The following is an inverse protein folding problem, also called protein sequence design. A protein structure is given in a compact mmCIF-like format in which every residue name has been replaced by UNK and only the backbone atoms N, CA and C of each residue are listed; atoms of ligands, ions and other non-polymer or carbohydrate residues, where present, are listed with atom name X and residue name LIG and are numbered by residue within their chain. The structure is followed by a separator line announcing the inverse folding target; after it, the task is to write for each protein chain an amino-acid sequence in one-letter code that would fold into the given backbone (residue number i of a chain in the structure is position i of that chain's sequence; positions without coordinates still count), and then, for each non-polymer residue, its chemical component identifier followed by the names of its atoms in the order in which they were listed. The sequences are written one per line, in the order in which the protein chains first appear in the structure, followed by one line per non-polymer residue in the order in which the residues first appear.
data_IF_276548685527
#
_entry.id   IF_276548685527
#
_cell.length_a   1.000
_cell.length_b   1.000
_cell.length_c   1.000
_cell.angle_alpha   90.00
_cell.angle_beta   90.00
_cell.angle_gamma   90.00
#
_symmetry.space_group_name_H-M   'P 1'
#
loop_
_entity.id
_entity.type
_entity.pdbx_description
1 polymer ?
#
# COMPACT_ATOMS: atom_id res chain seq x y z
N UNK A 1 -80.41 10.02 -63.11
CA UNK A 1 -79.72 9.50 -61.30
C UNK A 1 -78.37 9.04 -61.31
N UNK A 2 -77.65 9.14 -60.21
CA UNK A 2 -76.74 8.30 -59.59
C UNK A 2 -77.10 8.20 -58.21
N UNK A 3 -76.74 6.98 -57.54
CA UNK A 3 -76.83 6.63 -56.43
C UNK A 3 -75.74 7.33 -55.32
N UNK A 4 -76.14 7.95 -54.32
CA UNK A 4 -74.92 8.16 -52.90
C UNK A 4 -75.02 7.21 -52.34
N UNK A 5 -73.12 6.79 -52.34
CA UNK A 5 -73.21 5.31 -50.97
C UNK A 5 -73.07 6.11 -50.13
N UNK A 6 -73.82 5.86 -49.18
CA UNK A 6 -73.59 6.21 -47.57
C UNK A 6 -72.64 5.67 -47.28
N UNK A 7 -71.29 5.74 -46.68
CA UNK A 7 -70.24 5.81 -45.80
C UNK A 7 -70.84 5.10 -44.40
N UNK A 8 -70.90 4.51 -43.94
CA UNK A 8 -71.09 4.18 -42.18
C UNK A 8 -70.07 4.69 -41.50
N UNK A 9 -70.79 5.51 -40.80
CA UNK A 9 -69.99 6.03 -39.92
C UNK A 9 -69.56 5.18 -38.75
N UNK A 10 -67.81 5.24 -38.58
CA UNK A 10 -66.91 4.18 -37.68
C UNK A 10 -66.79 4.93 -36.10
N UNK A 11 -68.34 4.87 -35.36
CA UNK A 11 -68.14 5.18 -33.91
C UNK A 11 -66.65 5.33 -33.40
N UNK A 12 -66.01 5.68 -33.62
CA UNK A 12 -64.74 5.86 -32.32
C UNK A 12 -64.88 6.07 -30.92
N UNK A 13 -64.94 5.29 -30.31
CA UNK A 13 -65.14 4.92 -28.52
C UNK A 13 -64.43 6.17 -28.58
N UNK A 14 -64.74 6.93 -27.38
CA UNK A 14 -63.84 7.75 -26.90
C UNK A 14 -63.09 7.17 -26.27
N UNK A 15 -61.58 6.88 -26.33
CA UNK A 15 -60.53 6.44 -25.58
C UNK A 15 -60.67 7.56 -23.99
N UNK A 16 -60.86 7.46 -22.60
CA UNK A 16 -60.98 8.37 -21.96
C UNK A 16 -59.56 9.19 -21.61
N UNK A 17 -59.99 10.54 -21.73
CA UNK A 17 -58.74 11.53 -22.12
C UNK A 17 -57.97 11.38 -19.92
N UNK A 18 -58.62 10.66 -19.12
CA UNK A 18 -58.18 10.36 -17.82
C UNK A 18 -57.00 8.94 -18.16
N UNK A 19 -56.88 8.00 -18.90
CA UNK A 19 -56.73 6.56 -19.23
C UNK A 19 -55.12 7.51 -19.71
N UNK A 20 -55.08 8.15 -20.27
CA UNK A 20 -53.72 8.85 -21.37
C UNK A 20 -53.05 9.71 -20.47
N UNK A 21 -53.68 10.38 -19.86
CA UNK A 21 -53.39 11.56 -18.96
C UNK A 21 -52.19 10.51 -17.52
N UNK A 22 -53.48 9.81 -17.31
CA UNK A 22 -51.95 8.88 -16.48
C UNK A 22 -51.13 8.14 -16.27
N UNK A 23 -51.30 7.89 -17.77
CA UNK A 23 -50.05 6.73 -18.75
C UNK A 23 -49.14 7.59 -18.75
N UNK A 24 -49.11 8.80 -19.41
CA UNK A 24 -48.19 10.30 -19.65
C UNK A 24 -47.59 10.70 -18.25
N UNK A 25 -48.52 10.76 -17.46
CA UNK A 25 -47.42 10.93 -15.40
C UNK A 25 -46.89 9.55 -15.18
N UNK A 26 -47.44 8.57 -15.62
CA UNK A 26 -46.30 7.51 -15.05
C UNK A 26 -45.36 7.74 -15.97
N UNK A 27 -45.15 7.56 -16.81
CA UNK A 27 -43.89 7.55 -17.57
C UNK A 27 -43.06 8.67 -17.21
N UNK A 28 -43.62 9.96 -16.90
CA UNK A 28 -42.73 10.94 -16.71
C UNK A 28 -42.04 10.73 -15.13
N UNK A 29 -42.93 10.68 -14.28
CA UNK A 29 -42.35 9.93 -12.96
C UNK A 29 -41.50 8.89 -12.63
N UNK A 30 -41.57 7.74 -13.58
CA UNK A 30 -40.57 6.69 -13.66
C UNK A 30 -39.20 7.17 -14.49
N UNK A 31 -39.61 8.11 -15.41
CA UNK A 31 -38.13 9.13 -15.92
C UNK A 31 -37.75 9.72 -14.82
N UNK A 32 -38.14 10.89 -13.97
CA UNK A 32 -37.88 11.91 -12.80
C UNK A 32 -37.30 10.62 -11.80
N UNK A 33 -37.80 9.43 -11.38
CA UNK A 33 -37.13 8.42 -10.54
C UNK A 33 -35.44 7.84 -10.93
N UNK A 34 -35.63 7.43 -12.49
CA UNK A 34 -34.46 7.19 -12.61
C UNK A 34 -33.17 8.25 -13.00
N UNK A 35 -33.94 9.49 -13.13
CA UNK A 35 -32.59 10.89 -13.06
C UNK A 35 -32.31 11.06 -12.03
N UNK A 36 -33.08 11.06 -11.08
CA UNK A 36 -32.68 11.21 -9.34
C UNK A 36 -32.21 10.26 -8.93
N UNK A 37 -32.14 8.69 -9.17
CA UNK A 37 -30.99 7.73 -9.12
C UNK A 37 -30.09 7.95 -9.78
N UNK A 38 -29.74 8.33 -10.99
CA UNK A 38 -28.42 8.94 -11.76
C UNK A 38 -27.87 10.25 -10.55
N UNK A 39 -28.71 10.78 -10.84
CA UNK A 39 -27.94 12.38 -9.66
C UNK A 39 -27.55 11.35 -8.54
N UNK A 40 -28.39 10.82 -7.89
CA UNK A 40 -27.70 10.57 -6.48
C UNK A 40 -26.70 9.41 -6.66
N UNK A 41 -26.66 8.84 -7.38
CA UNK A 41 -25.37 7.70 -7.53
C UNK A 41 -24.24 8.11 -8.16
N UNK A 42 -24.18 9.57 -8.77
CA UNK A 42 -23.10 10.49 -9.12
C UNK A 42 -22.42 11.45 -7.90
N UNK A 43 -23.68 11.78 -7.43
CA UNK A 43 -23.12 12.60 -5.99
C UNK A 43 -22.42 11.54 -5.00
N UNK A 44 -22.70 10.34 -4.66
CA UNK A 44 -22.25 9.06 -3.81
C UNK A 44 -21.03 9.19 -4.44
N UNK A 45 -20.46 8.75 -5.92
CA UNK A 45 -19.21 8.44 -6.84
C UNK A 45 -18.34 9.59 -6.38
N UNK A 46 -19.07 10.75 -6.89
CA UNK A 46 -17.86 12.39 -6.79
C UNK A 46 -17.66 11.78 -4.66
N UNK A 47 -18.17 11.93 -4.22
CA UNK A 47 -18.21 12.32 -2.89
C UNK A 47 -17.05 11.18 -2.31
N UNK A 48 -16.86 9.91 -3.10
CA UNK A 48 -16.14 8.45 -2.42
C UNK A 48 -14.78 9.24 -3.25
N UNK A 49 -15.05 9.59 -4.59
CA UNK A 49 -13.84 10.02 -5.23
C UNK A 49 -12.94 10.99 -4.61
N UNK A 50 -13.97 12.07 -3.76
CA UNK A 50 -13.18 13.37 -3.44
C UNK A 50 -12.40 12.69 -1.69
N UNK A 51 -13.15 11.78 -1.08
CA UNK A 51 -12.49 10.89 -0.02
C UNK A 51 -11.68 10.06 -0.45
N UNK A 52 -11.56 9.76 -1.38
CA UNK A 52 -10.43 8.98 -2.00
C UNK A 52 -9.20 9.83 -2.02
N UNK A 53 -9.06 10.58 -2.93
CA UNK A 53 -8.07 11.65 -2.99
C UNK A 53 -7.66 12.73 -2.09
N UNK A 54 -8.86 13.19 -0.63
CA UNK A 54 -8.10 13.59 0.30
C UNK A 54 -7.19 12.50 0.97
N UNK A 55 -7.48 11.24 0.60
CA UNK A 55 -6.77 10.38 1.67
C UNK A 55 -5.61 9.93 1.00
N UNK A 56 -5.57 10.05 -0.41
CA UNK A 56 -4.27 9.44 -1.02
C UNK A 56 -3.05 10.66 -0.52
N UNK A 57 -3.57 12.35 -0.68
CA UNK A 57 -3.07 13.46 -0.45
C UNK A 57 -2.42 13.25 0.84
N UNK A 58 -2.98 13.02 2.03
CA UNK A 58 -2.85 12.92 3.26
C UNK A 58 -1.69 11.44 3.27
N UNK A 59 -2.16 10.66 3.20
CA UNK A 59 -0.94 9.23 2.71
C UNK A 59 0.48 9.90 2.18
N UNK A 60 0.36 10.47 0.83
CA UNK A 60 1.35 11.20 -0.02
C UNK A 60 2.67 11.88 1.07
N UNK A 61 1.37 13.09 1.88
CA UNK A 61 2.39 14.06 2.52
C UNK A 61 3.01 13.25 3.79
N UNK A 62 2.46 12.57 4.45
CA UNK A 62 2.97 11.05 5.95
C UNK A 62 4.39 10.91 4.93
N UNK A 63 4.19 10.25 3.97
CA UNK A 63 5.48 9.55 2.97
C UNK A 63 6.32 10.64 2.69
N UNK A 64 5.88 11.72 1.83
CA UNK A 64 7.10 12.57 1.93
C UNK A 64 8.04 13.37 2.76
N UNK A 65 7.01 13.32 4.43
CA UNK A 65 7.79 13.87 5.82
C UNK A 65 8.51 12.90 5.89
N UNK A 66 7.84 11.90 6.09
CA UNK A 66 9.15 10.29 6.62
C UNK A 66 9.80 10.09 5.61
N UNK A 67 10.42 10.25 4.53
CA UNK A 67 11.71 9.96 3.71
C UNK A 67 12.44 11.56 3.79
N UNK A 68 11.85 12.76 4.20
CA UNK A 68 12.88 14.03 4.63
C UNK A 68 13.56 13.40 5.78
N UNK A 69 12.50 12.78 6.92
CA UNK A 69 14.24 12.41 8.16
C UNK A 69 14.34 10.92 7.66
N UNK A 70 14.32 10.12 6.55
CA UNK A 70 14.59 9.08 6.41
C UNK A 70 16.14 9.12 6.09
N UNK A 71 16.25 10.55 4.91
CA UNK A 71 17.19 10.99 4.28
C UNK A 71 18.14 11.53 5.54
N UNK A 72 17.68 12.77 6.68
CA UNK A 72 18.73 12.78 7.42
C UNK A 72 18.91 11.98 8.23
N UNK A 73 18.41 10.76 8.79
CA UNK A 73 18.81 9.40 9.52
C UNK A 73 20.18 8.81 8.66
N UNK A 74 20.49 9.02 7.18
CA UNK A 74 21.02 8.44 6.18
C UNK A 74 22.50 9.01 6.36
N UNK A 75 22.30 10.19 6.62
CA UNK A 75 23.36 11.63 6.50
C UNK A 75 24.35 10.70 7.86
N UNK A 76 23.32 10.20 8.76
CA UNK A 76 24.10 10.28 9.93
C UNK A 76 24.79 8.72 10.11
N UNK A 77 24.17 7.64 9.31
CA UNK A 77 24.23 6.29 9.41
C UNK A 77 25.83 6.09 8.56
N UNK A 78 25.43 6.30 7.09
CA UNK A 78 26.39 6.41 6.23
C UNK A 78 27.78 7.13 6.64
N UNK A 79 27.56 8.53 7.51
CA UNK A 79 28.79 9.25 7.46
C UNK A 79 29.08 10.39 6.57
N UNK A 80 28.07 10.72 6.04
CA UNK A 80 27.85 11.66 4.87
C UNK A 80 28.04 13.19 5.82
N UNK A 81 27.98 13.24 7.23
CA UNK A 81 28.05 13.81 8.01
C UNK A 81 29.85 14.11 8.36
N UNK A 82 30.19 14.38 7.41
CA UNK A 82 32.23 13.99 7.71
C UNK A 82 32.77 15.35 8.30
N UNK A 83 31.43 16.28 8.76
CA UNK A 83 32.19 17.40 9.41
C UNK A 83 31.91 17.40 10.95
N UNK A 84 30.93 16.50 11.47
CA UNK A 84 30.67 16.34 13.12
C UNK A 84 31.92 15.38 13.64
N UNK A 85 32.76 15.88 14.58
CA UNK A 85 33.61 15.26 15.42
C UNK A 85 32.76 14.54 16.53
N UNK A 86 31.92 13.34 16.00
CA UNK A 86 30.84 12.88 16.92
C UNK A 86 31.80 11.38 16.60
N UNK A 87 31.41 10.62 17.59
CA UNK A 87 32.06 8.72 17.70
C UNK A 87 30.97 7.96 16.42
N UNK A 88 31.41 6.69 16.27
CA UNK A 88 30.37 6.22 15.14
C UNK A 88 29.36 5.56 16.23
N UNK A 89 29.31 5.54 17.51
CA UNK A 89 28.03 4.91 18.22
C UNK A 89 27.35 6.15 18.50
N UNK A 90 27.73 7.57 18.26
CA UNK A 90 26.93 8.62 18.71
C UNK A 90 25.83 8.92 16.93
N UNK A 91 27.09 8.73 15.75
CA UNK A 91 25.92 8.70 15.08
C UNK A 91 24.73 7.58 14.66
N UNK A 92 25.72 6.70 15.21
CA UNK A 92 24.30 5.53 15.03
C UNK A 92 23.21 5.67 15.90
N UNK A 93 23.31 6.21 17.39
CA UNK A 93 22.39 6.61 18.01
C UNK A 93 21.63 7.95 17.33
N UNK A 94 21.98 9.03 17.08
CA UNK A 94 21.19 9.64 16.14
C UNK A 94 20.30 8.61 15.34
N UNK A 95 20.95 7.91 14.33
CA UNK A 95 20.15 7.33 13.30
C UNK A 95 19.52 7.09 13.76
N UNK A 96 19.76 5.91 14.47
CA UNK A 96 18.20 5.04 15.43
C UNK A 96 17.14 5.89 15.78
N UNK A 97 17.36 7.05 16.29
CA UNK A 97 16.12 8.03 16.50
C UNK A 97 15.21 8.71 15.47
N UNK A 98 16.11 9.25 14.39
CA UNK A 98 15.48 9.56 12.86
C UNK A 98 15.08 8.68 11.98
N UNK A 99 15.44 7.41 12.32
CA UNK A 99 14.74 6.08 11.78
C UNK A 99 13.45 5.62 12.34
N UNK A 100 13.73 5.51 13.64
CA UNK A 100 12.47 5.61 14.78
C UNK A 100 11.44 6.64 14.08
N UNK A 101 11.69 8.03 14.38
CA UNK A 101 10.66 9.08 13.95
C UNK A 101 10.20 8.75 12.32
N UNK A 102 10.81 8.61 11.15
CA UNK A 102 10.87 8.10 10.10
C UNK A 102 9.85 7.10 10.15
N UNK A 103 9.83 6.04 10.51
CA UNK A 103 9.09 4.67 10.63
C UNK A 103 7.78 5.39 11.15
N UNK A 104 7.55 6.09 12.42
CA UNK A 104 6.26 6.36 13.56
C UNK A 104 5.34 7.59 12.68
N UNK A 105 6.18 8.35 11.69
CA UNK A 105 5.38 9.00 10.92
C UNK A 105 4.53 8.16 9.61
N UNK A 106 5.26 7.11 9.07
CA UNK A 106 4.93 6.21 7.55
C UNK A 106 5.88 5.24 7.98
N UNK A 107 5.57 4.26 8.05
CA UNK A 107 6.31 2.90 7.44
C UNK A 107 6.88 2.66 5.82
N UNK A 108 8.02 3.08 5.56
CA UNK A 108 8.46 3.24 4.06
C UNK A 108 9.99 1.93 4.44
N UNK A 109 9.66 0.83 3.19
CA UNK A 109 10.66 -0.41 3.22
C UNK A 109 12.05 0.31 3.65
N UNK A 110 12.60 1.10 2.36
CA UNK A 110 13.74 1.72 3.02
C UNK A 110 14.36 2.33 4.47
N UNK A 111 12.91 3.18 4.81
CA UNK A 111 13.85 3.35 6.60
C UNK A 111 13.50 2.23 7.68
N UNK A 112 12.42 1.70 7.44
CA UNK A 112 12.66 0.17 8.17
C UNK A 112 13.37 -0.95 8.49
N UNK A 113 13.99 -0.90 7.11
CA UNK A 113 15.41 -1.59 6.65
C UNK A 113 16.49 -1.01 7.19
N UNK A 114 16.68 -0.16 7.26
CA UNK A 114 17.92 0.81 7.91
C UNK A 114 17.76 1.08 9.45
N UNK A 115 16.40 1.34 10.26
CA UNK A 115 16.09 0.75 10.96
C UNK A 115 16.63 -0.46 11.69
N UNK A 116 16.21 -1.48 11.34
CA UNK A 116 16.90 -2.63 12.04
C UNK A 116 18.44 -2.80 11.55
N UNK A 117 18.77 -2.27 10.90
CA UNK A 117 20.59 -2.14 10.18
C UNK A 117 21.29 -1.54 11.20
N UNK A 118 20.27 -0.21 11.96
CA UNK A 118 21.34 0.50 12.93
C UNK A 118 21.43 -0.25 13.93
N UNK A 119 19.75 -0.92 14.44
CA UNK A 119 19.66 -1.82 15.42
C UNK A 119 20.91 -3.09 16.25
N UNK A 120 20.93 -3.56 14.56
CA UNK A 120 22.12 -4.55 14.07
C UNK A 120 23.34 -4.27 14.22
N UNK A 121 23.98 -3.07 14.02
CA UNK A 121 25.22 -2.30 14.15
C UNK A 121 25.46 -2.09 15.43
N UNK A 122 24.46 -1.53 16.19
CA UNK A 122 24.31 -1.30 17.52
C UNK A 122 24.67 -2.56 18.47
N UNK A 123 24.67 -4.07 18.19
CA UNK A 123 24.47 -4.76 18.62
C UNK A 123 23.10 -5.24 19.25
N UNK A 124 21.98 -4.95 19.26
CA UNK A 124 20.38 -5.32 19.73
C UNK A 124 19.74 -5.66 18.52
N UNK A 125 20.54 -7.19 18.34
CA UNK A 125 19.92 -7.96 17.63
C UNK A 125 18.13 -8.41 17.86
N UNK A 126 17.75 -8.52 18.92
CA UNK A 126 16.48 -8.86 18.97
C UNK A 126 15.87 -7.67 18.50
N UNK A 127 16.06 -7.03 18.85
CA UNK A 127 14.58 -5.82 18.06
C UNK A 127 15.43 -5.38 16.78
N UNK A 128 16.86 -5.69 16.11
CA UNK A 128 16.98 -5.98 14.52
C UNK A 128 15.73 -6.66 13.94
N UNK A 129 15.74 -8.16 14.89
CA UNK A 129 15.19 -9.30 14.27
C UNK A 129 13.33 -8.74 14.17
N UNK A 130 12.76 -7.96 15.29
CA UNK A 130 11.72 -7.54 15.34
C UNK A 130 11.04 -6.41 13.58
N UNK A 131 12.27 -5.79 13.68
CA UNK A 131 11.91 -4.11 12.48
C UNK A 131 12.19 -5.51 11.12
N UNK A 132 13.15 -6.35 10.98
CA UNK A 132 13.24 -7.06 9.79
C UNK A 132 11.59 -7.93 9.67
N UNK A 133 11.34 -8.88 10.45
CA UNK A 133 10.22 -9.85 10.32
C UNK A 133 9.30 -8.78 10.09
N UNK A 134 9.03 -7.59 10.88
CA UNK A 134 8.00 -6.34 10.41
C UNK A 134 8.41 -6.12 8.58
N UNK A 135 9.00 -5.49 7.89
CA UNK A 135 10.06 -5.73 6.68
C UNK A 135 9.05 -6.53 6.14
N UNK A 136 9.24 -8.08 6.13
CA UNK A 136 8.94 -9.05 5.54
C UNK A 136 7.40 -9.40 5.48
N UNK A 137 6.57 -8.94 6.46
CA UNK A 137 5.27 -8.57 6.85
C UNK A 137 4.51 -8.02 5.80
N UNK A 138 4.86 -6.60 5.77
CA UNK A 138 4.54 -5.50 5.07
C UNK A 138 5.16 -5.43 3.39
N UNK A 139 6.37 -5.44 3.35
CA UNK A 139 6.93 -5.17 2.02
C UNK A 139 7.43 -6.73 1.29
N UNK A 140 7.38 -8.21 1.78
CA UNK A 140 8.35 -8.96 0.96
C UNK A 140 7.70 -8.92 -0.22
N UNK A 141 7.05 -8.03 -1.21
CA UNK A 141 6.43 -7.77 -2.77
C UNK A 141 7.77 -6.84 -2.91
N UNK A 142 8.96 -6.20 -2.32
CA UNK A 142 9.79 -5.68 -2.72
C UNK A 142 11.05 -6.39 -2.56
N UNK A 143 10.81 -7.40 -3.58
CA UNK A 143 11.91 -8.11 -4.06
C UNK A 143 13.66 -7.94 -4.03
N UNK A 144 13.65 -7.17 -3.54
CA UNK A 144 15.32 -6.31 -3.77
C UNK A 144 15.36 -6.44 -2.35
N UNK A 145 15.04 -5.05 -1.93
CA UNK A 145 15.09 -5.36 -0.21
C UNK A 145 14.60 -6.62 0.54
N UNK A 146 13.60 -7.18 -0.14
CA UNK A 146 13.69 -8.28 0.81
C UNK A 146 14.84 -9.48 0.66
N UNK A 147 15.51 -9.55 -0.18
CA UNK A 147 16.66 -10.12 -0.81
C UNK A 147 18.12 -9.93 0.43
N UNK A 148 18.16 -8.28 0.88
CA UNK A 148 18.99 -7.83 1.67
C UNK A 148 18.62 -8.20 3.31
N UNK A 149 17.27 -7.71 3.34
CA UNK A 149 16.10 -7.98 4.60
C UNK A 149 16.56 -9.69 5.50
N UNK A 150 16.47 -10.52 4.43
CA UNK A 150 16.38 -11.84 4.60
C UNK A 150 18.47 -12.48 5.18
N UNK A 151 19.14 -12.15 4.30
CA UNK A 151 20.33 -11.82 4.57
C UNK A 151 21.07 -11.16 6.45
N UNK A 152 20.22 -9.95 6.58
CA UNK A 152 20.35 -9.74 7.56
C UNK A 152 19.47 -10.33 9.10
N UNK A 153 18.46 -11.02 8.41
CA UNK A 153 17.34 -11.19 9.56
C UNK A 153 18.11 -12.63 10.30
N UNK A 154 18.34 -13.63 8.96
CA UNK A 154 19.29 -15.06 9.40
C UNK A 154 20.89 -14.23 10.12
N UNK A 155 21.46 -13.50 9.91
CA UNK A 155 22.55 -12.60 10.83
C UNK A 155 22.31 -12.65 12.09
N UNK A 156 21.17 -12.15 12.14
CA UNK A 156 20.30 -11.99 13.73
C UNK A 156 20.44 -12.78 14.13
N UNK A 157 19.51 -13.59 13.89
CA UNK A 157 19.44 -14.74 14.35
C UNK A 157 20.28 -15.67 14.73
N UNK A 158 21.02 -16.23 14.26
CA UNK A 158 22.31 -16.42 14.59
C UNK A 158 23.56 -16.09 15.65
N UNK A 159 23.05 -14.81 16.04
CA UNK A 159 23.88 -13.60 16.90
C UNK A 159 23.24 -13.88 18.00
N UNK A 160 21.68 -14.86 18.28
CA UNK A 160 21.11 -14.90 19.04
C UNK A 160 21.12 -16.21 19.62
N UNK A 161 21.75 -16.96 18.75
CA UNK A 161 21.54 -18.54 18.56
C UNK A 161 20.25 -19.52 18.25
N UNK A 162 19.37 -18.69 17.42
CA UNK A 162 18.72 -19.20 16.91
C UNK A 162 18.40 -19.85 15.58
N UNK A 163 19.69 -20.90 15.07
CA UNK A 163 19.97 -21.18 14.41
C UNK A 163 18.96 -21.79 13.01
N UNK A 164 17.90 -22.46 13.72
CA UNK A 164 17.07 -23.20 12.76
C UNK A 164 16.17 -21.98 12.01
N UNK A 165 16.31 -20.86 12.88
CA UNK A 165 15.26 -20.15 11.95
C UNK A 165 16.12 -19.24 11.40
N UNK A 166 17.66 -19.09 11.26
CA UNK A 166 18.72 -18.34 10.17
C UNK A 166 18.31 -19.45 9.13
N UNK A 167 18.33 -20.78 9.36
CA UNK A 167 18.08 -21.76 7.88
C UNK A 167 16.65 -21.28 7.11
N UNK A 168 15.73 -21.30 8.25
CA UNK A 168 14.58 -21.06 7.59
C UNK A 168 14.60 -19.74 6.62
N UNK A 169 15.36 -18.37 7.24
CA UNK A 169 15.18 -17.66 6.61
C UNK A 169 16.67 -17.90 5.44
N UNK A 170 16.98 -18.24 5.43
CA UNK A 170 17.91 -18.41 3.93
C UNK A 170 17.79 -19.50 2.99
N UNK A 171 16.50 -20.26 3.78
CA UNK A 171 15.66 -21.44 2.25
C UNK A 171 14.52 -20.60 2.09
N UNK A 172 13.76 -19.53 2.44
CA UNK A 172 13.10 -18.05 1.62
C UNK A 172 14.09 -17.21 0.71
N UNK A 173 15.44 -17.18 1.26
CA UNK A 173 16.13 -16.20 0.36
C UNK A 173 16.50 -17.07 -0.78
N UNK A 174 16.89 -18.10 -0.59
CA UNK A 174 16.55 -18.97 -1.70
C UNK A 174 15.84 -18.97 -2.75
N UNK A 175 14.68 -18.47 -2.75
CA UNK A 175 13.58 -18.61 -3.09
C UNK A 175 13.39 -16.94 -4.02
N UNK A 176 14.13 -16.40 -3.65
CA UNK A 176 13.61 -14.81 -3.67
C UNK A 176 14.22 -14.97 -5.51
N UNK A 177 12.57 -13.65 -6.65
CA UNK A 177 13.76 -13.89 -7.85
C UNK A 177 13.79 -15.23 -8.80
N UNK A 178 13.49 -16.69 -8.64
CA UNK A 178 13.49 -17.54 -8.77
C UNK A 178 14.94 -18.21 -8.83
N UNK A 179 14.96 -18.28 -7.34
CA UNK A 179 16.31 -18.64 -7.31
C UNK A 179 17.56 -17.91 -7.90
N UNK A 180 17.17 -17.02 -7.84
CA UNK A 180 18.43 -15.51 -7.97
C UNK A 180 19.60 -15.67 -6.96
N UNK A 181 19.59 -15.64 -5.35
CA UNK A 181 19.91 -15.49 -4.32
C UNK A 181 20.55 -17.17 -3.70
N UNK A 182 20.32 -18.23 -4.42
CA UNK A 182 20.17 -19.52 -4.27
C UNK A 182 21.78 -19.67 -3.93
N UNK A 183 22.26 -19.28 -4.17
CA UNK A 183 24.23 -19.83 -4.16
C UNK A 183 24.81 -18.95 -2.70
N UNK A 184 24.65 -17.52 -2.79
CA UNK A 184 24.31 -16.37 -1.64
C UNK A 184 23.68 -17.10 -0.05
N UNK A 185 22.37 -18.25 -0.89
CA UNK A 185 22.10 -18.30 0.67
C UNK A 185 22.97 -19.96 0.93
N UNK A 186 23.32 -20.84 0.00
CA UNK A 186 24.42 -21.63 0.56
C UNK A 186 25.81 -21.23 1.23
N UNK A 187 26.25 -20.44 0.84
CA UNK A 187 27.37 -19.43 1.21
C UNK A 187 26.97 -19.09 2.63
N UNK A 188 26.18 -18.44 2.81
CA UNK A 188 25.93 -18.20 4.29
C UNK A 188 25.45 -19.15 5.23
N UNK A 189 24.80 -20.27 4.76
CA UNK A 189 24.72 -21.74 5.48
C UNK A 189 25.78 -22.38 5.79
N UNK A 190 26.72 -22.57 4.95
CA UNK A 190 28.24 -22.84 5.16
C UNK A 190 28.88 -22.23 6.28
N UNK A 191 28.77 -20.73 6.16
CA UNK A 191 29.79 -20.00 7.03
C UNK A 191 28.52 -19.92 8.18
N UNK A 192 27.24 -19.89 8.36
CA UNK A 192 26.84 -20.64 9.89
C UNK A 192 27.14 -21.79 10.51
N UNK A 193 27.58 -22.86 9.56
CA UNK A 193 27.91 -23.67 10.51
C UNK A 193 29.41 -24.24 11.42
N UNK A 194 30.27 -23.49 10.64
CA UNK A 194 31.74 -23.54 11.08
C UNK A 194 31.71 -22.42 12.68
#
# INVERSE_FOLDING_TARGET
MPKIIKKKAVQKKPVQEEEISGFALEVLNALKKKQKMLITVGIVVAAMLALYLTFFMYSSSLKDEAAVIEKNANNYYYGEVTKLSISDEERLQKALELYKESVDIKVIPTALFNLGNTYYRLGDYANAIKEYDLFVDEFSGNEELTALVYQKLAASYVRVGQNDKAFGVLGKLAKVKDGLFKDTALVLEARYLE
#
